data_IF_681141122234
#
_entry.id   IF_681141122234
#
_cell.length_a   1.000
_cell.length_b   1.000
_cell.length_c   1.000
_cell.angle_alpha   90.00
_cell.angle_beta   90.00
_cell.angle_gamma   90.00
#
_symmetry.space_group_name_H-M   'P 1'
#
loop_
_entity.id
_entity.type
_entity.pdbx_description
1 polymer ?
#
# COMPACT_ATOMS: atom_id res chain seq x y z
N UNK A 1 30.05 2.18 -36.66
CA UNK A 1 28.83 3.16 -36.07
C UNK A 1 27.57 2.70 -36.30
N UNK A 2 27.04 2.81 -37.19
CA UNK A 2 24.96 2.88 -37.36
C UNK A 2 24.94 1.91 -37.11
N UNK A 3 25.45 0.07 -36.58
CA UNK A 3 24.63 -0.93 -36.23
C UNK A 3 24.53 -0.94 -34.66
N UNK A 4 25.38 -0.37 -34.00
CA UNK A 4 25.78 -0.07 -32.48
C UNK A 4 24.20 0.52 -32.09
N UNK A 5 23.71 1.59 -32.70
CA UNK A 5 22.78 2.87 -32.63
C UNK A 5 21.38 2.60 -32.46
N UNK A 6 21.12 1.11 -33.53
CA UNK A 6 19.84 0.46 -33.81
C UNK A 6 19.85 -0.64 -32.78
N UNK A 7 21.11 -1.41 -31.94
CA UNK A 7 20.47 -2.03 -31.01
C UNK A 7 20.29 -1.54 -29.55
N UNK A 8 21.08 0.00 -29.45
CA UNK A 8 19.78 0.51 -28.24
C UNK A 8 18.39 1.10 -28.31
N UNK A 9 18.20 1.54 -29.72
CA UNK A 9 16.69 1.49 -30.02
C UNK A 9 16.27 0.31 -29.34
N UNK A 10 16.09 -0.64 -30.34
CA UNK A 10 15.77 -1.70 -29.93
C UNK A 10 15.63 -2.25 -28.52
N UNK A 11 16.24 -1.85 -27.61
CA UNK A 11 17.01 -2.31 -25.93
C UNK A 11 15.66 -1.58 -25.30
N UNK A 12 15.80 -0.25 -25.92
CA UNK A 12 14.76 0.90 -25.10
C UNK A 12 13.63 0.48 -25.49
N UNK A 13 13.27 0.43 -26.73
CA UNK A 13 11.83 0.08 -27.02
C UNK A 13 11.23 -1.50 -25.86
N UNK A 14 12.44 -2.32 -25.86
CA UNK A 14 11.87 -3.69 -25.46
C UNK A 14 11.55 -3.04 -23.82
N UNK A 15 12.19 -2.44 -23.18
CA UNK A 15 11.83 -2.22 -21.64
C UNK A 15 10.82 -1.18 -21.72
N UNK A 16 10.39 -0.54 -22.67
CA UNK A 16 8.84 0.23 -22.35
C UNK A 16 7.85 -0.58 -22.68
N UNK A 17 8.24 -1.56 -23.46
CA UNK A 17 7.03 -2.70 -23.70
C UNK A 17 6.69 -3.90 -22.37
N UNK A 18 7.89 -4.11 -21.99
CA UNK A 18 7.82 -4.52 -20.92
C UNK A 18 7.51 -3.91 -19.49
N UNK A 19 7.12 -2.63 -19.29
CA UNK A 19 6.85 -2.08 -18.39
C UNK A 19 5.20 -2.02 -18.51
N UNK A 20 4.52 -1.54 -19.86
CA UNK A 20 3.56 -1.54 -20.20
C UNK A 20 3.05 -2.92 -19.80
N UNK A 21 3.37 -3.88 -20.48
CA UNK A 21 2.68 -5.32 -20.25
C UNK A 21 2.35 -5.60 -18.71
N UNK A 22 3.26 -5.01 -17.91
CA UNK A 22 3.00 -5.25 -16.36
C UNK A 22 1.95 -4.38 -15.85
N UNK A 23 1.69 -3.38 -16.64
CA UNK A 23 0.92 -2.60 -15.97
C UNK A 23 -0.62 -3.23 -16.47
N UNK A 24 -0.93 -3.63 -17.61
CA UNK A 24 -2.30 -4.43 -18.29
C UNK A 24 -2.25 -5.40 -17.29
N UNK A 25 -1.01 -6.07 -16.93
CA UNK A 25 -1.01 -7.72 -15.89
C UNK A 25 -2.12 -7.42 -14.39
N UNK A 26 -2.39 -6.15 -14.38
CA UNK A 26 -2.73 -5.80 -12.73
C UNK A 26 -4.13 -4.93 -12.68
N UNK A 27 -4.45 -4.47 -13.91
CA UNK A 27 -5.67 -3.39 -14.27
C UNK A 27 -5.22 -1.47 -13.93
N UNK A 28 -4.38 -1.38 -13.24
CA UNK A 28 -3.62 0.10 -13.28
C UNK A 28 -2.55 0.35 -13.49
N UNK A 29 -1.96 1.92 -13.12
CA UNK A 29 -0.96 2.03 -13.06
C UNK A 29 -0.02 2.14 -12.12
N UNK A 30 1.26 1.63 -12.14
CA UNK A 30 1.93 1.14 -11.03
C UNK A 30 2.55 2.64 -10.56
N UNK A 31 2.94 3.22 -9.52
CA UNK A 31 3.13 4.38 -8.83
C UNK A 31 4.74 3.67 -8.42
N UNK A 32 5.77 4.39 -8.92
CA UNK A 32 7.05 4.02 -8.30
C UNK A 32 7.03 5.37 -6.62
N UNK A 33 7.04 4.29 -5.33
CA UNK A 33 6.89 5.13 -4.09
C UNK A 33 8.41 5.73 -3.63
N UNK A 34 8.67 7.35 -3.54
CA UNK A 34 9.78 7.64 -2.96
C UNK A 34 9.83 7.76 -1.39
N UNK A 35 10.92 7.96 -0.74
CA UNK A 35 10.80 8.15 0.65
C UNK A 35 11.01 10.03 0.21
N UNK A 36 9.47 10.20 1.10
CA UNK A 36 9.53 11.66 0.72
C UNK A 36 9.61 12.38 2.50
N UNK A 37 10.21 13.28 2.36
CA UNK A 37 10.37 14.21 3.90
C UNK A 37 9.34 14.64 4.84
N UNK A 38 9.10 14.87 6.03
CA UNK A 38 8.07 15.11 6.58
C UNK A 38 7.18 16.39 6.27
N UNK A 39 6.26 15.93 5.68
CA UNK A 39 5.02 17.27 5.24
C UNK A 39 3.90 17.25 6.09
N UNK A 40 3.61 18.30 6.24
CA UNK A 40 2.99 18.82 7.39
C UNK A 40 1.37 18.53 6.85
N UNK A 41 0.84 17.03 6.95
CA UNK A 41 -0.64 17.00 6.73
C UNK A 41 -1.33 16.55 8.17
N UNK A 42 -3.05 16.74 7.80
CA UNK A 42 -3.61 16.19 9.14
C UNK A 42 -3.83 14.97 8.41
N UNK A 43 -3.83 13.96 9.79
CA UNK A 43 -3.92 12.27 9.48
C UNK A 43 -4.55 11.61 10.59
N UNK A 44 -5.42 10.67 9.85
CA UNK A 44 -6.26 9.94 10.01
C UNK A 44 -5.94 8.60 10.76
N UNK A 45 -4.88 8.47 12.00
CA UNK A 45 -4.07 7.21 11.75
C UNK A 45 -5.05 6.45 12.99
N UNK A 46 -4.67 4.89 12.45
CA UNK A 46 -5.03 4.38 13.65
C UNK A 46 -4.38 4.31 15.35
N UNK A 47 -4.93 4.83 15.88
CA UNK A 47 -4.45 5.00 17.12
C UNK A 47 -4.05 3.79 17.91
N UNK A 48 -3.09 3.38 17.85
CA UNK A 48 -2.10 1.75 18.29
C UNK A 48 -1.59 2.53 19.36
N UNK A 49 -0.28 1.51 19.94
CA UNK A 49 0.57 1.62 20.82
C UNK A 49 1.73 2.59 19.65
N UNK A 50 2.52 3.49 20.60
CA UNK A 50 3.43 4.82 19.90
C UNK A 50 5.01 3.33 19.50
N UNK A 51 4.85 2.41 19.79
CA UNK A 51 5.90 1.74 19.08
C UNK A 51 5.59 0.37 18.79
N UNK A 52 6.20 -0.07 17.83
CA UNK A 52 5.56 -1.57 17.33
C UNK A 52 6.49 -2.94 18.13
N UNK A 53 5.54 -3.63 18.42
CA UNK A 53 5.85 -5.04 19.08
C UNK A 53 6.97 -6.06 18.33
N UNK A 54 6.62 -6.10 17.36
CA UNK A 54 7.40 -7.23 16.40
C UNK A 54 7.38 -6.30 14.79
N UNK A 55 7.67 -6.91 13.74
CA UNK A 55 7.59 -7.24 12.29
C UNK A 55 6.74 -8.49 12.08
N UNK A 56 6.22 -7.82 10.88
CA UNK A 56 5.33 -8.49 9.64
C UNK A 56 5.83 -8.69 8.31
N UNK A 57 5.70 -10.15 8.31
CA UNK A 57 6.31 -9.87 6.39
C UNK A 57 5.08 -9.94 5.66
N UNK A 58 5.21 -9.58 4.21
CA UNK A 58 4.75 -10.09 3.12
C UNK A 58 5.86 -10.34 2.21
N UNK A 59 5.76 -11.96 2.03
CA UNK A 59 6.56 -12.42 0.61
C UNK A 59 5.86 -13.41 -0.28
N UNK A 60 6.48 -13.84 -0.75
CA UNK A 60 5.62 -14.96 -1.68
C UNK A 60 5.43 -16.31 -1.34
N UNK A 61 4.29 -16.71 -1.38
CA UNK A 61 3.81 -17.82 -0.77
C UNK A 61 3.12 -17.73 0.87
N UNK A 62 3.55 -16.48 1.40
CA UNK A 62 2.89 -16.11 2.75
C UNK A 62 1.77 -16.65 2.71
N UNK A 63 1.21 -17.13 4.25
CA UNK A 63 -0.48 -17.17 4.09
C UNK A 63 -1.13 -15.97 4.52
N UNK A 64 0.04 -15.04 4.75
CA UNK A 64 -0.86 -13.75 4.70
C UNK A 64 -0.98 -12.84 3.29
N UNK A 65 -1.90 -12.60 3.22
CA UNK A 65 -2.55 -12.31 1.47
C UNK A 65 -3.21 -10.59 1.90
N UNK A 66 -3.13 -10.08 2.42
CA UNK A 66 -3.91 -8.96 3.11
C UNK A 66 -3.57 -8.41 4.35
N UNK A 67 -3.25 -7.60 5.22
CA UNK A 67 -2.97 -6.96 6.26
C UNK A 67 -3.36 -5.23 6.04
N UNK A 68 -4.00 -4.88 7.02
CA UNK A 68 -4.23 -3.06 7.13
C UNK A 68 -4.75 -2.57 8.50
N UNK A 69 -4.88 -1.33 8.63
CA UNK A 69 -5.21 -0.51 9.79
C UNK A 69 -6.85 -0.42 9.64
N UNK A 70 -7.31 -0.58 10.73
CA UNK A 70 -8.64 0.73 10.59
C UNK A 70 -8.21 2.14 11.33
N UNK A 71 -9.02 2.94 10.75
CA UNK A 71 -8.75 4.31 10.85
C UNK A 71 -10.38 4.64 10.77
N UNK A 72 -10.61 5.65 12.24
CA UNK A 72 -11.71 6.41 11.91
C UNK A 72 -11.37 8.28 11.45
N UNK A 73 -12.85 8.57 11.02
CA UNK A 73 -13.11 10.28 10.51
C UNK A 73 -13.93 10.79 11.29
N UNK A 74 -13.84 11.27 12.12
CA UNK A 74 -14.70 12.22 13.01
C UNK A 74 -15.31 13.68 12.47
N UNK A 75 -15.00 14.31 11.35
CA UNK A 75 -15.03 15.09 10.51
C UNK A 75 -15.35 14.78 8.73
N UNK A 76 -15.98 15.52 8.45
CA UNK A 76 -15.44 15.50 6.75
C UNK A 76 -14.00 15.58 6.97
N UNK A 77 -13.76 14.88 5.84
CA UNK A 77 -12.13 14.60 5.38
C UNK A 77 -11.73 14.85 3.73
N UNK A 78 -10.49 15.38 3.31
CA UNK A 78 -10.39 15.07 2.02
C UNK A 78 -8.96 14.66 2.10
N UNK A 79 -9.14 13.37 0.99
CA UNK A 79 -7.79 12.10 1.35
C UNK A 79 -6.65 12.86 0.58
N UNK A 80 -5.67 13.23 0.45
CA UNK A 80 -4.27 13.94 -0.30
C UNK A 80 -3.57 12.08 -0.68
N UNK A 81 -3.26 11.71 0.40
CA UNK A 81 -2.13 10.54 -0.10
C UNK A 81 -2.40 9.62 1.45
N UNK A 82 -1.93 8.32 1.15
CA UNK A 82 -1.76 7.16 1.90
C UNK A 82 -0.50 7.17 2.50
N UNK A 83 -0.51 6.90 3.74
CA UNK A 83 1.53 6.57 4.36
C UNK A 83 1.25 5.39 5.17
N UNK A 84 2.54 4.68 4.85
CA UNK A 84 2.27 3.75 5.28
C UNK A 84 4.34 3.71 5.65
N UNK A 85 4.66 2.97 6.87
CA UNK A 85 5.64 2.85 7.11
C UNK A 85 6.54 1.28 6.88
N UNK A 86 7.39 1.48 6.55
CA UNK A 86 8.01 0.24 5.80
C UNK A 86 9.28 0.20 6.81
N UNK A 87 9.79 -1.06 7.11
CA UNK A 87 10.85 -1.53 8.21
C UNK A 87 12.04 -1.54 6.94
N UNK A 88 11.65 -2.80 6.17
CA UNK A 88 13.03 -3.17 5.62
C UNK A 88 12.14 -3.42 4.26
N UNK A 89 12.61 -3.30 2.88
CA UNK A 89 12.28 -3.86 1.97
C UNK A 89 13.59 -4.66 0.96
N UNK A 90 13.52 -6.04 1.53
CA UNK A 90 14.60 -7.14 0.57
C UNK A 90 14.61 -7.59 -0.48
N UNK A 91 13.09 -7.39 -0.81
CA UNK A 91 12.98 -7.53 -2.51
C UNK A 91 13.54 -6.36 -3.21
N UNK A 92 13.94 -6.63 -4.57
CA UNK A 92 14.54 -6.06 -5.21
C UNK A 92 13.79 -4.66 -6.14
N UNK A 93 12.36 -5.59 -6.33
CA UNK A 93 10.99 -4.92 -6.47
C UNK A 93 10.20 -5.44 -5.74
N UNK A 94 9.38 -4.61 -4.96
CA UNK A 94 7.70 -5.37 -4.83
C UNK A 94 7.09 -4.47 -5.51
N UNK A 95 5.43 -5.13 -5.62
CA UNK A 95 4.31 -4.16 -5.93
C UNK A 95 3.34 -4.54 -5.27
N UNK A 96 2.32 -3.83 -4.81
CA UNK A 96 1.29 -3.83 -3.94
C UNK A 96 0.25 -3.44 -4.52
N UNK A 97 -0.92 -3.77 -4.16
CA UNK A 97 -2.08 -2.90 -4.07
C UNK A 97 -2.73 -2.42 -2.74
N UNK A 98 -3.03 -1.37 -2.79
CA UNK A 98 -3.78 -0.99 -1.68
C UNK A 98 -5.21 -0.71 -2.05
N UNK A 99 -6.36 -0.98 -0.79
CA UNK A 99 -7.45 -1.15 -0.61
C UNK A 99 -7.71 -0.09 -0.05
N UNK A 100 -9.07 0.31 -0.06
CA UNK A 100 -9.55 1.64 0.93
C UNK A 100 -11.00 1.20 0.98
N UNK A 101 -11.30 1.04 2.22
CA UNK A 101 -12.77 0.37 2.47
C UNK A 101 -13.64 1.26 3.30
N UNK A 102 -14.98 1.99 3.56
CA UNK A 102 -15.46 2.20 4.68
C UNK A 102 -16.52 0.83 5.20
N UNK A 103 -16.39 0.56 6.41
CA UNK A 103 -16.98 -0.16 7.32
C UNK A 103 -18.68 0.44 7.79
N UNK A 104 -19.22 -0.41 7.18
CA UNK A 104 -20.97 0.33 7.63
C UNK A 104 -21.17 0.23 8.97
N UNK A 105 -22.67 0.22 9.41
CA UNK A 105 -23.13 -0.03 11.00
C UNK A 105 -22.91 -1.33 10.82
N UNK A 106 -23.84 -1.88 9.91
CA UNK A 106 -24.38 -3.67 9.81
C UNK A 106 -22.36 -4.74 9.89
N UNK A 107 -21.75 -3.74 9.65
CA UNK A 107 -20.26 -4.57 9.24
C UNK A 107 -19.78 -4.80 7.90
N UNK A 108 -20.68 -4.17 7.19
CA UNK A 108 -20.61 -4.39 5.54
C UNK A 108 -19.65 -3.75 5.16
N UNK A 109 -18.26 -3.73 4.26
CA UNK A 109 -17.60 -3.28 3.49
C UNK A 109 -17.47 -2.89 2.14
N UNK A 110 -18.03 -1.31 2.32
CA UNK A 110 -17.91 -1.20 0.61
C UNK A 110 -16.43 -0.38 0.69
N UNK A 111 -15.71 -0.95 -1.07
CA UNK A 111 -14.91 -0.53 -1.88
C UNK A 111 -15.36 1.13 -1.89
N UNK A 112 -14.32 2.05 -1.83
CA UNK A 112 -14.23 3.20 -1.78
C UNK A 112 -12.89 3.78 -3.07
N UNK A 113 -12.45 2.96 -3.66
CA UNK A 113 -11.50 3.26 -5.04
C UNK A 113 -12.17 2.93 -5.90
N UNK A 114 -12.23 3.41 -7.25
CA UNK A 114 -12.70 3.19 -8.28
C UNK A 114 -12.07 2.09 -9.33
N UNK A 115 -10.75 3.07 -8.96
CA UNK A 115 -9.56 2.32 -10.02
C UNK A 115 -8.69 0.94 -8.87
N UNK A 116 -8.16 0.23 -8.89
CA UNK A 116 -7.19 -0.47 -8.42
C UNK A 116 -5.67 0.46 -8.03
N UNK A 117 -5.48 1.19 -6.50
CA UNK A 117 -4.19 2.02 -6.63
C UNK A 117 -3.17 0.93 -5.91
N UNK A 118 -1.95 0.98 -7.32
CA UNK A 118 -0.95 0.39 -6.97
C UNK A 118 0.17 1.11 -6.86
N UNK A 119 1.44 0.29 -6.40
CA UNK A 119 2.66 0.89 -6.01
C UNK A 119 3.61 0.08 -5.97
N UNK A 120 4.69 0.45 -6.74
CA UNK A 120 6.10 -0.14 -5.97
C UNK A 120 6.81 0.26 -5.20
N UNK A 121 7.81 -0.31 -4.51
CA UNK A 121 8.98 -0.04 -3.92
C UNK A 121 10.29 -0.77 -4.17
N UNK A 122 11.35 -0.15 -3.75
CA UNK A 122 12.62 -0.67 -4.76
C UNK A 122 13.31 -1.34 -2.89
N UNK A 123 14.09 -2.03 -3.05
CA UNK A 123 15.61 -2.80 -2.15
C UNK A 123 15.07 -1.27 -1.06
N UNK A 124 15.39 -1.47 0.03
CA UNK A 124 15.77 -0.53 1.10
C UNK A 124 16.04 -1.30 2.26
N UNK A 125 17.42 -1.39 2.86
CA UNK A 125 17.89 -1.61 4.69
C UNK A 125 17.13 -1.23 5.21
N UNK A 126 16.75 0.12 5.22
CA UNK A 126 16.35 1.51 6.15
C UNK A 126 14.74 1.78 6.72
N UNK A 127 14.39 1.95 7.07
CA UNK A 127 12.98 2.37 8.05
C UNK A 127 12.64 3.26 7.15
N UNK A 128 11.27 3.43 6.76
CA UNK A 128 11.72 5.01 5.83
C UNK A 128 9.66 4.43 5.69
N UNK A 129 9.54 5.94 5.77
CA UNK A 129 7.75 6.70 5.62
C UNK A 129 7.55 6.89 4.29
N UNK A 130 6.61 6.01 2.96
CA UNK A 130 6.18 6.38 1.81
C UNK A 130 4.65 6.79 2.44
N UNK A 131 4.57 7.42 0.66
CA UNK A 131 3.33 7.91 0.55
C UNK A 131 3.06 7.24 -0.78
N UNK A 132 1.77 7.23 -0.96
CA UNK A 132 0.97 6.97 -1.82
C UNK A 132 -0.42 7.82 -2.65
N UNK A 133 -0.10 8.15 -3.64
CA UNK A 133 -1.33 9.09 -3.87
C UNK A 133 -2.58 8.65 -4.53
N UNK A 134 -3.37 8.81 -4.15
CA UNK A 134 -4.75 8.09 -5.48
C UNK A 134 -4.92 9.27 -6.39
N UNK A 135 -5.14 9.33 -7.36
CA UNK A 135 -5.39 10.01 -8.67
C UNK A 135 -6.77 10.22 -8.59
N UNK A 136 -7.95 9.46 -8.06
CA UNK A 136 -9.13 9.85 -7.83
C UNK A 136 -9.22 10.85 -6.24
N UNK A 137 -10.35 12.24 -6.57
CA UNK A 137 -10.48 12.92 -5.32
C UNK A 137 -11.34 11.81 -4.45
N UNK A 138 -10.54 11.29 -3.17
CA UNK A 138 -11.25 11.07 -2.06
C UNK A 138 -11.73 12.01 -1.19
N UNK A 139 -13.63 12.37 -1.21
CA UNK A 139 -13.86 12.88 0.38
C UNK A 139 -14.50 11.62 1.13
N UNK A 140 -14.01 11.78 2.53
CA UNK A 140 -14.51 10.67 3.36
C UNK A 140 -15.74 11.95 4.35
N UNK A 141 -16.76 10.65 4.28
CA UNK A 141 -17.58 11.24 5.59
C UNK A 141 -17.36 11.02 7.38
N UNK A 142 -17.51 11.32 8.62
CA UNK A 142 -17.95 10.32 9.48
C UNK A 142 -17.94 9.11 9.15
N UNK A 143 -17.12 8.57 9.93
CA UNK A 143 -17.02 7.16 9.68
C UNK A 143 -16.16 5.95 10.14
N UNK A 144 -16.00 5.05 9.73
CA UNK A 144 -14.70 3.73 10.05
C UNK A 144 -14.68 4.02 8.52
N UNK A 145 -13.07 3.53 8.51
CA UNK A 145 -12.78 3.30 7.57
C UNK A 145 -11.50 1.97 7.61
N UNK A 146 -11.10 1.66 6.54
CA UNK A 146 -10.07 0.07 6.34
C UNK A 146 -9.03 0.51 5.29
N UNK A 147 -8.14 0.91 5.58
CA UNK A 147 -7.21 0.47 4.77
C UNK A 147 -5.91 -0.74 4.79
N UNK A 148 -5.83 -1.06 3.44
CA UNK A 148 -4.85 -2.80 4.17
C UNK A 148 -4.12 -2.50 2.67
N UNK A 149 -3.29 -3.39 2.21
CA UNK A 149 -2.36 -3.96 1.13
C UNK A 149 -2.26 -5.39 0.87
N UNK A 150 -2.17 -5.58 -0.30
CA UNK A 150 -1.26 -6.83 -0.78
C UNK A 150 -0.81 -7.06 -1.66
N UNK A 151 0.67 -7.69 -1.50
CA UNK A 151 1.50 -8.20 -2.41
C UNK A 151 0.86 -8.82 -3.25
N UNK A 152 1.51 -8.38 -4.39
CA UNK A 152 1.02 -8.87 -5.97
C UNK A 152 1.59 -9.71 -6.43
N UNK A 153 3.34 -8.88 -6.54
CA UNK A 153 4.86 -9.74 -6.79
C UNK A 153 5.67 -8.78 -6.10
N UNK A 154 7.01 -9.80 -5.88
CA UNK A 154 8.23 -9.68 -5.22
C UNK A 154 9.33 -10.33 -6.27
N UNK A 155 10.20 -9.40 -6.55
CA UNK A 155 11.60 -9.69 -7.37
C UNK A 155 12.81 -10.13 -6.58
N UNK A 156 14.10 -10.79 -6.89
CA UNK A 156 15.30 -10.84 -5.99
C UNK A 156 15.10 -12.29 -5.55
N UNK A 157 16.70 -12.06 -4.87
CA UNK A 157 16.57 -13.45 -3.99
C UNK A 157 15.93 -13.53 -2.55
N UNK A 158 15.76 -11.83 -1.91
CA UNK A 158 14.74 -12.18 -1.18
C UNK A 158 13.55 -11.45 -1.09
N UNK A 159 12.89 -12.37 -1.75
CA UNK A 159 11.24 -11.48 -2.14
C UNK A 159 10.40 -11.10 -0.80
N UNK A 160 10.85 -10.54 -0.09
CA UNK A 160 10.04 -10.33 1.37
C UNK A 160 10.41 -8.77 1.94
N UNK A 161 9.16 -7.79 1.96
CA UNK A 161 8.70 -6.61 2.73
C UNK A 161 8.36 -6.47 4.06
N UNK A 162 8.97 -5.97 4.78
CA UNK A 162 9.21 -6.03 6.76
C UNK A 162 8.42 -4.84 6.60
N UNK A 163 7.02 -5.03 7.89
CA UNK A 163 6.27 -4.06 8.10
C UNK A 163 6.53 -3.68 9.89
N UNK A 164 6.23 -2.41 10.55
CA UNK A 164 6.03 -3.00 11.84
C UNK A 164 4.79 -3.34 12.30
N UNK A 165 4.51 -3.75 13.21
CA UNK A 165 3.12 -4.63 13.36
C UNK A 165 3.26 -3.73 14.66
N UNK A 166 1.71 -3.33 15.26
CA UNK A 166 1.66 -2.71 16.04
C UNK A 166 0.40 -3.00 16.88
N UNK A 167 -0.02 -3.50 18.29
CA UNK A 167 -1.39 -3.83 18.84
C UNK A 167 -2.34 -2.66 18.59
N UNK A 168 -3.26 -3.26 17.97
CA UNK A 168 -5.04 -2.80 17.59
C UNK A 168 -5.32 -3.19 16.64
N UNK A 169 -6.69 -3.56 16.53
CA UNK A 169 -7.95 -3.73 16.21
C UNK A 169 -7.60 -3.63 14.42
N UNK A 170 -7.49 -4.93 13.84
CA UNK A 170 -7.86 -5.01 12.14
C UNK A 170 -8.47 -5.70 11.69
N UNK A 171 -8.20 -6.05 10.53
CA UNK A 171 -8.38 -7.26 9.41
C UNK A 171 -7.35 -7.91 8.94
N UNK A 172 -7.27 -9.18 8.63
CA UNK A 172 -6.68 -9.98 7.67
C UNK A 172 -7.50 -10.90 6.79
N UNK A 173 -6.68 -11.27 5.34
CA UNK A 173 -7.35 -12.28 4.83
C UNK A 173 -6.20 -13.18 4.35
N UNK A 174 -6.56 -14.34 4.81
CA UNK A 174 -5.42 -15.37 4.81
C UNK A 174 -5.03 -15.45 3.35
N UNK A 175 -4.42 -16.67 2.55
CA UNK A 175 -4.11 -17.42 1.42
C UNK A 175 -5.70 -18.06 0.83
N UNK A 176 -5.82 -18.85 1.72
CA UNK A 176 -6.84 -19.94 1.40
C UNK A 176 -8.39 -19.24 1.56
N UNK A 177 -8.82 -17.85 1.86
CA UNK A 177 -9.99 -17.50 2.58
C UNK A 177 -10.21 -16.10 1.98
N UNK A 178 -11.20 -15.77 1.38
CA UNK A 178 -11.66 -14.47 0.47
C UNK A 178 -12.52 -13.88 2.25
N UNK A 179 -12.64 -14.12 3.09
CA UNK A 179 -13.23 -13.19 4.28
C UNK A 179 -12.16 -12.68 4.76
N UNK A 180 -12.66 -11.62 5.42
CA UNK A 180 -11.91 -10.37 6.19
C UNK A 180 -11.67 -11.33 7.53
N UNK A 181 -10.64 -11.57 8.24
CA UNK A 181 -10.93 -11.88 9.83
C UNK A 181 -10.24 -10.85 10.61
N UNK A 182 -10.83 -10.82 11.84
CA UNK A 182 -10.41 -9.46 12.73
C UNK A 182 -9.35 -10.05 13.51
N UNK A 183 -8.49 -9.51 13.71
CA UNK A 183 -7.56 -9.54 14.68
C UNK A 183 -6.91 -8.39 15.44
N UNK A 184 -5.95 -8.61 16.46
CA UNK A 184 -5.46 -7.32 17.44
C UNK A 184 -4.27 -6.52 16.66
N UNK A 185 -4.16 -7.13 15.76
CA UNK A 185 -2.89 -6.26 15.39
C UNK A 185 -2.70 -5.10 13.99
N UNK A 186 -2.06 -4.44 13.44
CA UNK A 186 -1.90 -3.98 12.34
C UNK A 186 -0.36 -3.50 11.83
N UNK A 187 -0.30 -2.52 10.57
CA UNK A 187 0.91 -2.14 10.20
C UNK A 187 0.86 -1.21 9.73
N UNK A 188 0.40 -0.41 10.79
CA UNK A 188 0.38 1.71 11.15
C UNK A 188 0.00 2.22 9.99
N UNK A 189 -0.30 1.70 8.88
CA UNK A 189 -1.36 2.54 7.99
C UNK A 189 -2.42 3.87 7.95
N UNK A 190 -1.97 4.91 7.75
CA UNK A 190 -2.74 5.97 7.64
C UNK A 190 -3.12 6.58 6.68
N UNK A 191 -4.25 7.55 6.85
CA UNK A 191 -4.75 8.67 5.95
C UNK A 191 -3.72 9.91 6.20
N UNK A 192 -3.60 10.87 5.15
CA UNK A 192 -2.74 11.60 5.25
C UNK A 192 -3.70 13.08 3.94
N UNK A 193 -4.40 13.58 4.54
CA UNK A 193 -4.94 15.25 3.87
C UNK A 193 -5.67 16.17 4.81
N UNK A 194 -6.79 17.00 4.51
CA UNK A 194 -6.88 17.66 5.26
C UNK A 194 -9.10 18.09 5.85
N UNK A 195 -8.43 18.37 7.31
CA UNK A 195 -10.00 18.28 7.75
C UNK A 195 -10.65 19.48 6.76
N UNK A 196 -12.13 19.10 6.36
CA UNK A 196 -13.01 19.98 5.63
C UNK A 196 -13.88 20.95 6.70
N UNK A 197 -13.60 22.18 6.88
CA UNK A 197 -14.70 22.98 7.76
C UNK A 197 -16.08 23.27 7.45
#
# INVERSE_FOLDING_TARGET
>A
MKAFILCCSFLFSFLQYAAAQQDFIYGGDIQDIEVVGKQKYDRLVSKGARMPIAEVSFEEGSKLKFLGSVVECSAPFEVSKFSLTVHRCLAERAIFKLTFRKIEADGTHQELLETPLLFSMNQSAEKAEYYVTPEENITLAPGTYYIGITLLDATGDEQKVLFPMYVKKSFVIEKDSSELQPVSYNIGLSVAGRKIK
#
